data_IF_682760903362
#
_entry.id   IF_682760903362
#
_cell.length_a   1.000
_cell.length_b   1.000
_cell.length_c   1.000
_cell.angle_alpha   90.00
_cell.angle_beta   90.00
_cell.angle_gamma   90.00
#
_symmetry.space_group_name_H-M   'P 1'
#
loop_
_entity.id
_entity.type
_entity.pdbx_description
1 polymer ?
#
# COMPACT_ATOMS: atom_id res chain seq x y z
N UNK A 1 30.99 0.16 2.45
CA UNK A 1 29.44 1.23 2.79
C UNK A 1 29.72 1.98 1.63
N UNK A 2 30.64 2.81 1.20
CA UNK A 2 30.90 4.13 0.26
C UNK A 2 30.13 3.65 -0.88
N UNK A 3 30.78 2.52 -1.31
CA UNK A 3 30.44 1.75 -2.70
C UNK A 3 28.84 1.35 -2.63
N UNK A 4 27.77 1.05 -1.72
CA UNK A 4 26.64 0.80 -1.64
C UNK A 4 25.65 1.84 -1.36
N UNK A 5 25.86 2.47 -0.82
CA UNK A 5 25.53 4.22 -1.04
C UNK A 5 25.93 5.06 -1.69
N UNK A 6 26.88 4.73 -2.84
CA UNK A 6 27.02 5.58 -4.09
C UNK A 6 25.97 4.69 -5.30
N UNK A 7 26.02 3.32 -5.10
CA UNK A 7 25.13 2.69 -5.98
C UNK A 7 23.65 3.00 -5.79
N UNK A 8 23.09 2.96 -4.78
CA UNK A 8 21.59 3.50 -4.20
C UNK A 8 20.96 4.95 -4.85
N UNK A 9 22.36 5.66 -4.50
CA UNK A 9 22.00 7.09 -4.96
C UNK A 9 21.74 7.42 -6.10
N UNK A 10 22.86 6.87 -6.96
CA UNK A 10 22.24 6.32 -8.29
C UNK A 10 21.37 5.65 -9.52
N UNK A 11 20.67 4.62 -8.39
CA UNK A 11 19.99 4.37 -8.91
C UNK A 11 18.47 4.05 -8.54
N UNK A 12 18.13 5.71 -7.93
CA UNK A 12 16.89 6.17 -7.06
C UNK A 12 15.68 6.59 -8.24
N UNK A 13 16.40 7.14 -9.37
CA UNK A 13 15.97 7.85 -10.32
C UNK A 13 15.18 6.55 -11.41
N UNK A 14 15.96 5.32 -11.47
CA UNK A 14 15.51 4.24 -11.78
C UNK A 14 14.19 3.23 -11.10
N UNK A 15 13.50 3.42 -10.21
CA UNK A 15 12.90 2.84 -8.98
C UNK A 15 11.51 4.14 -9.65
N UNK A 16 11.46 5.07 -10.30
CA UNK A 16 10.75 6.44 -10.55
C UNK A 16 10.06 5.84 -11.70
N UNK A 17 8.61 6.11 -11.46
CA UNK A 17 7.29 5.96 -12.93
C UNK A 17 6.66 6.51 -12.61
N UNK A 18 5.80 7.35 -13.92
CA UNK A 18 4.75 8.01 -14.08
C UNK A 18 3.78 7.55 -14.69
N UNK A 19 2.09 7.72 -14.44
CA UNK A 19 1.22 7.22 -15.38
C UNK A 19 0.05 7.56 -14.52
N UNK A 20 0.14 8.64 -15.25
CA UNK A 20 -1.57 9.64 -14.96
C UNK A 20 -3.06 9.42 -14.73
N UNK A 21 -3.43 8.20 -16.16
CA UNK A 21 -3.89 7.72 -16.12
C UNK A 21 -4.18 6.45 -15.54
N UNK A 22 -5.59 5.66 -15.99
CA UNK A 22 -6.03 4.52 -16.08
C UNK A 22 -5.59 3.34 -16.94
N UNK A 23 -4.89 2.60 -16.55
CA UNK A 23 -5.02 1.34 -17.75
C UNK A 23 -4.39 0.16 -17.15
N UNK A 24 -5.70 -0.53 -17.93
CA UNK A 24 -6.30 -1.62 -17.32
C UNK A 24 -6.59 -1.71 -16.30
N UNK A 25 -5.60 -2.82 -15.40
CA UNK A 25 -5.66 -3.01 -13.97
C UNK A 25 -4.75 -1.75 -12.79
N UNK A 26 -3.87 -0.84 -13.95
CA UNK A 26 -3.22 -0.19 -13.08
C UNK A 26 -4.16 1.33 -12.95
N UNK A 27 -4.23 1.67 -11.93
CA UNK A 27 -4.69 2.79 -11.28
C UNK A 27 -3.61 4.44 -11.33
N UNK A 28 -4.20 5.05 -12.42
CA UNK A 28 -3.01 6.23 -12.56
C UNK A 28 -3.11 7.12 -11.34
N UNK A 29 -1.86 8.10 -11.16
CA UNK A 29 -1.36 8.45 -9.98
C UNK A 29 -0.97 10.01 -10.59
N UNK A 30 -1.60 10.95 -9.55
CA UNK A 30 -1.21 12.65 -10.24
C UNK A 30 0.44 12.80 -9.93
N UNK A 31 1.32 12.19 -9.59
CA UNK A 31 2.83 12.51 -9.35
C UNK A 31 3.52 11.04 -9.92
N UNK A 32 4.84 11.55 -9.90
CA UNK A 32 5.81 10.18 -9.93
C UNK A 32 5.56 9.57 -8.64
N UNK A 33 5.35 8.26 -8.81
CA UNK A 33 5.61 7.36 -7.73
C UNK A 33 7.07 6.46 -7.73
N UNK A 34 7.65 5.98 -6.32
CA UNK A 34 8.30 5.14 -6.41
C UNK A 34 8.16 3.35 -6.04
N UNK A 35 8.93 2.63 -7.08
CA UNK A 35 8.47 0.94 -6.79
C UNK A 35 9.37 0.75 -6.19
N UNK A 36 9.26 -0.58 -5.59
CA UNK A 36 10.34 -1.40 -4.92
C UNK A 36 11.47 -2.09 -5.64
N UNK A 37 11.28 -2.18 -7.25
CA UNK A 37 12.25 -2.68 -8.16
C UNK A 37 12.15 -1.84 -9.34
N UNK A 38 13.28 -2.13 -9.96
CA UNK A 38 14.18 -1.06 -10.78
C UNK A 38 13.35 -1.57 -12.00
N UNK A 39 13.00 -3.26 -12.48
CA UNK A 39 12.18 -3.56 -13.30
C UNK A 39 11.83 -5.09 -13.32
N UNK A 40 11.02 -5.54 -13.75
CA UNK A 40 10.06 -7.00 -13.87
C UNK A 40 9.00 -6.53 -13.00
N UNK A 41 9.15 -7.49 -11.87
CA UNK A 41 7.58 -7.55 -10.73
C UNK A 41 7.64 -6.50 -9.61
N UNK A 42 6.52 -6.08 -9.13
CA UNK A 42 6.73 -5.01 -8.25
C UNK A 42 6.94 -3.53 -8.59
N UNK A 43 5.98 -2.97 -9.64
CA UNK A 43 6.08 -1.76 -10.43
C UNK A 43 5.05 -1.05 -10.36
N UNK A 44 4.51 -1.33 -8.65
CA UNK A 44 3.21 -0.20 -8.10
C UNK A 44 3.91 0.40 -7.08
N UNK A 45 3.35 1.61 -6.82
CA UNK A 45 3.27 2.13 -4.87
C UNK A 45 2.82 1.34 -4.45
N UNK A 46 3.11 0.53 -3.84
CA UNK A 46 2.77 0.41 -2.46
C UNK A 46 2.87 0.61 -1.18
N UNK A 47 1.57 0.45 -0.89
CA UNK A 47 1.31 1.37 0.77
C UNK A 47 2.81 1.27 1.68
N UNK A 48 2.38 -0.29 2.43
CA UNK A 48 3.76 0.09 3.99
C UNK A 48 5.34 -0.02 3.18
N UNK A 49 5.15 -0.50 2.01
CA UNK A 49 6.73 -0.64 0.99
C UNK A 49 6.93 0.89 1.31
N UNK A 50 6.18 1.27 0.54
CA UNK A 50 7.00 3.48 0.41
C UNK A 50 7.53 3.67 1.25
N UNK A 51 7.02 3.08 2.96
CA UNK A 51 7.71 4.07 4.21
C UNK A 51 9.21 3.51 4.06
N UNK A 52 9.35 2.63 3.71
CA UNK A 52 10.90 1.83 3.86
C UNK A 52 11.12 2.67 2.96
N UNK A 53 10.84 2.86 1.58
CA UNK A 53 11.56 3.97 -0.10
C UNK A 53 11.80 4.76 0.95
N UNK A 54 10.62 5.62 1.28
CA UNK A 54 10.42 6.98 1.75
C UNK A 54 11.46 7.49 2.86
N UNK A 55 12.00 6.62 3.68
CA UNK A 55 12.97 6.97 4.88
C UNK A 55 14.31 6.76 3.94
N UNK A 56 14.63 5.91 2.92
CA UNK A 56 15.91 6.10 2.12
C UNK A 56 15.86 7.22 0.88
N UNK A 57 14.93 7.76 0.52
CA UNK A 57 14.59 9.03 -0.26
C UNK A 57 14.97 9.73 0.85
N UNK A 58 14.79 10.55 1.40
CA UNK A 58 14.72 11.30 2.53
C UNK A 58 16.45 11.32 2.89
N UNK A 59 16.76 9.99 3.35
CA UNK A 59 17.98 10.48 4.20
C UNK A 59 19.04 10.29 2.71
N UNK A 60 19.08 10.41 1.53
CA UNK A 60 19.32 10.90 0.25
C UNK A 60 19.05 12.09 -0.07
N UNK A 61 18.15 12.76 0.49
CA UNK A 61 18.17 14.14 -0.07
C UNK A 61 17.02 14.26 -1.14
N UNK A 62 15.94 13.08 -1.13
CA UNK A 62 15.29 12.92 -2.76
C UNK A 62 13.89 13.58 -1.84
N UNK A 63 14.05 14.12 -1.28
CA UNK A 63 12.31 15.05 -0.36
C UNK A 63 11.45 15.59 -1.57
N UNK A 64 11.56 15.61 -2.43
CA UNK A 64 10.52 15.54 -3.40
C UNK A 64 10.21 14.52 -3.97
N UNK A 65 10.74 13.62 -4.20
CA UNK A 65 10.03 12.65 -4.48
C UNK A 65 9.42 11.97 -3.52
N UNK A 66 10.08 11.88 -2.00
CA UNK A 66 8.83 11.25 -0.93
C UNK A 66 7.91 12.39 -0.34
N UNK A 67 7.70 13.39 -0.70
CA UNK A 67 6.34 13.75 -0.93
C UNK A 67 5.33 13.64 -2.16
N UNK A 68 6.16 13.11 -3.52
CA UNK A 68 5.27 13.03 -4.44
C UNK A 68 4.33 11.11 -4.02
N UNK A 69 5.23 10.29 -3.41
CA UNK A 69 4.88 9.54 -3.39
C UNK A 69 3.82 9.25 -2.04
N UNK A 70 3.68 10.42 -1.01
CA UNK A 70 3.04 10.43 0.31
C UNK A 70 1.74 11.29 -0.66
N UNK A 71 1.52 12.30 -1.76
CA UNK A 71 0.63 12.89 -2.07
C UNK A 71 -0.25 11.82 -3.14
N UNK A 72 0.61 10.65 -4.22
CA UNK A 72 -0.40 9.62 -4.20
C UNK A 72 -1.10 9.30 -3.39
N UNK A 73 -0.96 9.09 -2.38
CA UNK A 73 -1.12 8.13 -1.13
C UNK A 73 -2.81 8.80 -0.46
N UNK A 74 -2.51 10.21 -0.40
CA UNK A 74 -3.54 11.27 -0.31
C UNK A 74 -4.44 11.22 -1.22
N UNK A 75 -4.36 10.94 -2.69
CA UNK A 75 -5.17 10.97 -4.24
C UNK A 75 -5.66 9.39 -3.94
N UNK A 76 -5.24 8.50 -3.21
CA UNK A 76 -5.84 7.26 -3.30
C UNK A 76 -7.14 7.26 -2.00
N UNK A 77 -6.93 7.63 -1.49
CA UNK A 77 -7.62 7.91 -0.05
C UNK A 77 -8.64 8.80 -0.24
N UNK A 78 -8.61 10.22 -1.10
CA UNK A 78 -9.62 11.11 -1.59
C UNK A 78 -10.60 10.08 -2.33
N UNK A 79 -9.73 9.12 -3.80
CA UNK A 79 -10.66 8.30 -4.26
C UNK A 79 -11.41 7.27 -3.79
N UNK A 80 -10.64 6.67 -2.80
CA UNK A 80 -11.70 5.21 -2.53
C UNK A 80 -11.81 5.10 -1.16
N UNK A 81 -11.78 6.34 -0.22
CA UNK A 81 -12.03 6.59 1.04
C UNK A 81 -11.05 5.73 1.88
N UNK A 82 -10.00 5.11 1.12
CA UNK A 82 -8.60 4.62 2.30
C UNK A 82 -7.67 4.14 1.15
N UNK A 83 -6.59 3.72 2.27
CA UNK A 83 -4.99 3.29 1.03
C UNK A 83 -5.15 1.97 0.47
N UNK A 84 -5.34 1.66 -0.67
CA UNK A 84 -5.54 0.48 -0.82
C UNK A 84 -3.84 -0.20 -0.51
N UNK A 85 -4.04 -1.51 -0.77
CA UNK A 85 -2.40 -1.93 -1.30
C UNK A 85 -1.56 -1.62 -2.11
N UNK A 86 -2.00 -0.99 -3.02
CA UNK A 86 -1.33 -0.54 -3.87
C UNK A 86 -2.17 -0.04 -5.12
N UNK A 87 -1.55 0.65 -6.33
CA UNK A 87 -2.20 1.11 -7.68
C UNK A 87 -2.78 0.10 -8.59
N UNK A 88 -3.18 -0.65 -8.46
CA UNK A 88 -3.99 -1.36 -9.05
C UNK A 88 -5.63 -2.34 -8.58
N UNK A 89 -6.07 -2.31 -9.56
CA UNK A 89 -7.44 -2.45 -9.28
C UNK A 89 -8.03 -3.87 -8.37
N UNK A 90 -7.18 -4.98 -8.67
CA UNK A 90 -7.00 -6.09 -7.95
C UNK A 90 -6.52 -5.85 -6.40
N UNK A 91 -6.05 -4.31 -6.21
CA UNK A 91 -5.79 -3.96 -4.57
C UNK A 91 -6.68 -3.69 -3.72
N UNK A 92 -7.81 -2.87 -4.51
CA UNK A 92 -9.10 -2.53 -3.66
C UNK A 92 -9.91 -3.51 -2.99
N UNK A 93 -9.60 -4.48 -2.53
CA UNK A 93 -10.33 -5.43 -1.81
C UNK A 93 -9.14 -5.35 -0.41
N UNK A 94 -8.42 -4.85 -0.05
CA UNK A 94 -7.64 -5.05 0.86
C UNK A 94 -6.35 -3.55 1.13
N UNK A 95 -6.03 -3.28 2.18
CA UNK A 95 -4.77 -2.64 2.81
C UNK A 95 -3.64 -2.76 2.73
N UNK A 96 -2.95 -2.36 3.73
CA UNK A 96 -1.09 -3.23 4.31
C UNK A 96 -1.07 -1.86 5.84
N UNK A 97 0.00 -2.30 6.46
CA UNK A 97 0.05 -1.65 7.57
C UNK A 97 0.18 -0.73 7.36
N UNK A 98 -0.56 0.23 8.34
CA UNK A 98 -1.03 1.90 7.91
C UNK A 98 0.01 2.80 8.35
N UNK A 99 1.38 2.76 7.71
CA UNK A 99 2.31 4.01 7.45
C UNK A 99 2.01 5.28 7.22
N UNK A 100 1.16 5.71 7.08
CA UNK A 100 0.81 6.98 6.33
C UNK A 100 0.81 7.85 7.72
N UNK A 101 0.91 8.00 8.28
CA UNK A 101 1.09 8.96 9.61
C UNK A 101 2.76 8.95 9.95
N UNK A 102 3.54 7.76 10.06
CA UNK A 102 5.06 8.00 9.81
C UNK A 102 5.74 8.78 8.66
N UNK A 103 4.93 8.21 7.39
CA UNK A 103 5.56 8.82 6.36
C UNK A 103 5.29 10.23 6.36
N UNK A 104 3.95 10.52 6.93
CA UNK A 104 3.90 12.26 6.94
C UNK A 104 4.89 12.66 7.76
N UNK A 105 5.26 11.89 9.15
CA UNK A 105 6.03 12.87 10.18
C UNK A 105 7.16 13.01 10.09
N UNK A 106 8.09 12.14 9.17
CA UNK A 106 9.44 12.22 8.54
C UNK A 106 9.45 13.01 7.97
N UNK A 107 8.36 13.76 6.75
CA UNK A 107 8.75 14.26 5.61
C UNK A 107 8.41 15.78 6.35
N UNK A 108 7.60 15.89 6.83
CA UNK A 108 7.09 17.16 7.61
C UNK A 108 8.68 17.83 8.89
N UNK A 109 9.49 16.58 9.55
CA UNK A 109 10.56 17.16 10.42
C UNK A 109 11.97 17.06 9.27
N UNK A 110 11.53 17.03 8.06
CA UNK A 110 12.40 17.62 6.96
C UNK A 110 11.95 18.97 6.40
N UNK A 111 10.49 18.95 5.94
CA UNK A 111 9.95 20.28 5.62
C UNK A 111 9.33 21.49 6.08
N UNK A 112 9.15 21.03 7.43
CA UNK A 112 8.53 21.97 8.49
C UNK A 112 7.55 22.78 7.33
N UNK A 113 6.56 22.08 6.46
CA UNK A 113 5.55 23.07 5.63
C UNK A 113 4.27 22.54 6.55
N UNK A 114 4.21 23.76 7.23
CA UNK A 114 2.63 23.74 8.12
C UNK A 114 1.51 24.00 6.74
N UNK A 115 1.98 24.51 6.31
CA UNK A 115 0.66 24.62 5.05
C UNK A 115 -0.06 23.34 3.96
N UNK A 116 1.38 22.38 3.83
CA UNK A 116 1.15 21.05 3.71
C UNK A 116 0.62 20.26 4.24
N UNK A 117 0.95 20.16 5.49
CA UNK A 117 0.44 19.34 6.64
C UNK A 117 -0.98 19.74 6.68
N UNK A 118 -1.52 20.85 7.06
CA UNK A 118 -2.70 21.25 7.63
C UNK A 118 -3.75 20.92 6.57
N UNK A 119 -3.56 21.33 5.13
CA UNK A 119 -4.26 21.07 3.96
C UNK A 119 -4.25 19.80 3.08
N UNK A 120 -3.35 19.32 3.38
CA UNK A 120 -3.28 18.27 2.58
C UNK A 120 -3.05 16.93 3.40
N UNK A 121 -1.79 16.82 4.56
CA UNK A 121 -1.64 15.57 4.69
C UNK A 121 -2.66 15.42 5.85
N UNK A 122 -3.39 16.13 6.98
CA UNK A 122 -4.27 15.93 8.05
C UNK A 122 -5.78 15.63 7.42
N UNK A 123 -6.16 15.78 6.52
CA UNK A 123 -7.49 15.39 5.94
C UNK A 123 -7.64 13.74 5.49
N UNK A 124 -6.53 13.61 4.91
CA UNK A 124 -6.21 12.51 4.24
C UNK A 124 -5.64 11.19 5.95
N UNK A 125 -5.14 11.82 6.62
CA UNK A 125 -4.74 11.16 7.73
C UNK A 125 -6.20 10.39 8.45
N UNK A 126 -6.98 11.71 8.56
CA UNK A 126 -7.96 11.77 9.73
C UNK A 126 -9.11 10.86 8.73
N UNK A 127 -8.82 10.79 7.31
CA UNK A 127 -9.41 9.17 6.72
C UNK A 127 -9.39 7.68 6.82
N UNK A 128 -8.10 8.01 6.64
CA UNK A 128 -7.44 6.77 7.03
C UNK A 128 -7.47 6.61 8.31
N UNK A 129 -7.70 6.44 9.63
CA UNK A 129 -7.58 6.68 10.73
C UNK A 129 -9.21 6.19 10.80
N UNK A 130 -10.17 6.58 10.52
CA UNK A 130 -11.46 6.69 10.65
C UNK A 130 -11.51 4.98 9.73
N UNK A 131 -10.87 4.85 8.63
CA UNK A 131 -11.40 3.54 7.93
C UNK A 131 -10.48 2.69 8.77
N UNK A 132 -9.11 2.89 9.56
CA UNK A 132 -9.22 1.47 10.22
C UNK A 132 -9.50 1.41 11.50
N UNK A 133 -10.49 2.55 13.01
CA UNK A 133 -11.12 2.24 13.14
C UNK A 133 -12.92 2.05 13.02
N UNK A 134 -13.26 2.27 11.94
CA UNK A 134 -14.84 1.59 11.82
C UNK A 134 -14.50 -0.10 11.58
N UNK A 135 -13.70 0.34 10.16
CA UNK A 135 -13.98 -1.72 9.32
C UNK A 135 -12.89 -2.44 9.58
N UNK A 136 -12.11 -1.88 10.52
CA UNK A 136 -10.89 -3.07 11.28
C UNK A 136 -10.63 -3.25 12.72
N UNK A 137 -11.73 -2.29 13.64
CA UNK A 137 -11.43 -2.97 15.07
C UNK A 137 -12.66 -3.83 15.08
N UNK A 138 -12.75 -4.78 15.81
CA UNK A 138 -13.09 -5.39 16.64
C UNK A 138 -14.25 -4.79 17.86
N UNK A 139 -15.35 -5.89 18.49
CA UNK A 139 -16.04 -5.43 19.07
C UNK A 139 -15.65 -5.46 21.16
N UNK A 140 -14.44 -6.27 20.65
CA UNK A 140 -13.53 -5.73 21.91
C UNK A 140 -12.35 -4.70 21.85
N UNK A 141 -12.37 -3.80 20.80
CA UNK A 141 -11.37 -2.64 20.96
C UNK A 141 -10.28 -3.02 20.03
N UNK A 142 -9.90 -4.38 19.86
CA UNK A 142 -8.51 -5.08 18.95
C UNK A 142 -8.98 -4.71 17.25
N UNK A 143 -7.63 -4.57 16.89
CA UNK A 143 -7.80 -4.23 15.31
C UNK A 143 -7.03 -5.34 14.40
N UNK A 144 -7.69 -5.58 13.53
CA UNK A 144 -7.66 -6.87 12.83
C UNK A 144 -7.16 -6.18 11.21
N UNK A 145 -6.27 -7.31 10.47
CA UNK A 145 -6.30 -7.36 9.38
C UNK A 145 -7.66 -8.32 9.09
N UNK A 146 -7.90 -7.84 7.63
CA UNK A 146 -9.35 -8.51 7.13
C UNK A 146 -9.31 -8.61 5.42
N UNK A 147 -9.43 -7.67 4.64
CA UNK A 147 -9.71 -6.83 3.62
C UNK A 147 -11.46 -6.95 4.02
N UNK A 148 -11.19 -5.77 2.96
CA UNK A 148 -13.07 -5.69 2.61
C UNK A 148 -13.33 -7.13 1.75
N UNK A 149 -14.81 -7.03 1.56
CA UNK A 149 -15.68 -7.78 1.14
C UNK A 149 -15.59 -7.99 -0.42
N UNK A 150 -14.62 -9.18 -0.99
CA UNK A 150 -14.34 -9.00 -2.89
C UNK A 150 -15.48 -9.50 -3.26
N UNK A 151 -15.70 -9.72 -4.16
CA UNK A 151 -16.21 -10.77 -5.26
C UNK A 151 -16.20 -12.26 -5.00
N UNK A 152 -17.15 -12.82 -5.51
CA UNK A 152 -16.83 -15.05 -4.59
C UNK A 152 -15.83 -15.27 -5.71
N UNK A 153 -15.58 -14.80 -6.71
CA UNK A 153 -14.56 -14.95 -7.53
C UNK A 153 -12.88 -15.06 -7.26
N UNK A 154 -13.12 -13.47 -7.00
CA UNK A 154 -11.69 -12.98 -6.58
C UNK A 154 -11.20 -13.89 -5.03
N UNK A 155 -12.36 -13.99 -4.21
CA UNK A 155 -12.27 -14.68 -3.00
C UNK A 155 -11.83 -16.79 -3.12
N UNK A 156 -12.44 -16.83 -4.49
CA UNK A 156 -12.04 -18.45 -5.58
C UNK A 156 -10.48 -18.09 -5.62
N UNK A 157 -10.33 -17.42 -6.30
CA UNK A 157 -8.65 -17.51 -6.82
C UNK A 157 -7.74 -16.73 -5.94
N UNK A 158 -8.37 -16.25 -4.63
CA UNK A 158 -7.19 -16.26 -4.13
C UNK A 158 -6.73 -17.28 -2.49
N UNK A 159 -8.12 -17.84 -2.24
CA UNK A 159 -8.26 -19.31 -1.67
C UNK A 159 -7.19 -20.41 -2.52
N UNK A 160 -7.29 -20.62 -3.99
CA UNK A 160 -6.68 -21.26 -5.02
C UNK A 160 -5.27 -21.14 -4.70
N UNK A 161 -5.00 -19.96 -4.94
CA UNK A 161 -3.52 -19.83 -4.94
C UNK A 161 -2.74 -19.69 -3.43
N UNK A 162 -3.90 -19.65 -2.29
CA UNK A 162 -3.26 -19.99 -1.30
C UNK A 162 -2.75 -22.16 -0.91
N UNK A 163 -4.07 -22.48 -1.88
CA UNK A 163 -3.83 -23.75 -1.86
C UNK A 163 -2.53 -24.14 -2.52
N UNK A 164 -2.77 -23.66 -3.67
CA UNK A 164 -1.28 -23.75 -4.72
C UNK A 164 -0.66 -24.18 -4.03
N UNK A 165 -0.04 -23.06 -3.13
CA UNK A 165 1.32 -21.97 -2.31
C UNK A 165 1.82 -23.11 -1.15
N UNK A 166 0.74 -23.98 -0.80
CA UNK A 166 0.95 -24.51 1.09
C UNK A 166 0.31 -25.82 0.65
N UNK A 167 0.72 -26.14 -0.77
CA UNK A 167 0.08 -27.80 -0.81
C UNK A 167 -1.38 -28.38 -0.03
N UNK A 168 -2.07 -27.37 -0.05
CA UNK A 168 -2.81 -27.63 0.77
C UNK A 168 -4.40 -28.34 -0.25
N UNK A 169 -4.92 -29.15 0.15
CA UNK A 169 -6.17 -29.32 -0.38
C UNK A 169 -7.71 -28.41 -0.68
N UNK A 170 -8.23 -28.34 -1.90
CA UNK A 170 -9.04 -27.17 -1.34
C UNK A 170 -9.80 -27.53 -0.64
N UNK A 171 -10.65 -26.31 -0.21
CA UNK A 171 -11.87 -26.60 0.65
C UNK A 171 -12.95 -25.95 0.10
N UNK A 172 -13.15 -26.47 -1.27
CA UNK A 172 -14.73 -26.03 -2.19
C UNK A 172 -15.64 -26.92 -1.17
N UNK A 173 -16.32 -27.03 -0.12
CA UNK A 173 -17.51 -27.06 0.42
C UNK A 173 -18.54 -25.93 -0.35
N UNK A 174 -19.47 -26.53 -0.01
CA UNK A 174 -20.64 -25.99 -0.92
C UNK A 174 -21.33 -24.68 0.06
N UNK A 175 -21.21 -25.35 1.49
CA UNK A 175 -21.65 -24.95 2.81
C UNK A 175 -20.50 -23.80 3.58
N UNK A 176 -18.71 -23.47 3.34
CA UNK A 176 -18.26 -22.93 3.08
C UNK A 176 -17.13 -22.27 2.20
N UNK A 177 -17.59 -21.20 1.44
CA UNK A 177 -17.19 -21.58 0.21
C UNK A 177 -15.25 -20.84 -0.08
N UNK A 178 -15.33 -19.81 1.04
CA UNK A 178 -14.10 -19.01 1.00
C UNK A 178 -13.31 -18.66 2.10
N UNK A 179 -12.84 -20.05 3.18
CA UNK A 179 -12.34 -19.67 4.21
C UNK A 179 -10.65 -19.32 4.10
N UNK A 180 -10.27 -19.84 2.77
CA UNK A 180 -8.94 -20.01 2.83
C UNK A 180 -8.62 -18.50 1.55
N UNK A 181 -9.42 -17.76 1.18
CA UNK A 181 -9.65 -16.78 0.57
C UNK A 181 -9.74 -15.25 1.43
N UNK A 182 -10.46 -15.28 2.32
CA UNK A 182 -10.55 -14.28 3.43
C UNK A 182 -9.15 -14.53 4.17
N UNK A 183 -8.83 -15.50 4.64
CA UNK A 183 -7.23 -16.06 5.49
C UNK A 183 -6.30 -15.46 4.17
N UNK A 184 -6.20 -15.47 2.99
CA UNK A 184 -5.13 -14.82 2.14
C UNK A 184 -5.37 -13.31 2.01
N UNK A 185 -6.40 -12.70 2.17
CA UNK A 185 -6.46 -11.07 1.82
C UNK A 185 -6.02 -10.72 3.48
N UNK A 186 -6.29 -11.18 4.69
CA UNK A 186 -5.74 -11.03 6.00
C UNK A 186 -4.75 -11.18 6.25
N UNK A 187 -3.82 -11.95 5.32
CA UNK A 187 -2.42 -12.37 5.15
C UNK A 187 -1.64 -11.11 4.22
N UNK A 188 -2.35 -11.25 3.17
CA UNK A 188 -1.75 -10.19 2.09
C UNK A 188 -2.39 -8.37 2.73
N UNK A 189 -3.08 -8.32 3.51
CA UNK A 189 -3.69 -7.07 4.29
C UNK A 189 -2.66 -6.78 5.54
N UNK A 190 -2.59 -7.84 5.71
CA UNK A 190 -0.81 -7.72 7.18
C UNK A 190 0.42 -7.18 6.64
N UNK A 191 0.81 -7.43 5.12
CA UNK A 191 2.47 -7.44 4.82
C UNK A 191 3.22 -8.49 5.29
N UNK A 192 2.42 -9.63 5.70
CA UNK A 192 3.33 -11.01 5.98
C UNK A 192 3.58 -12.09 4.58
N UNK A 193 3.66 -11.59 3.63
CA UNK A 193 4.15 -12.25 2.81
C UNK A 193 5.30 -13.27 2.66
N UNK A 194 4.53 -14.53 3.15
CA UNK A 194 5.29 -15.53 3.55
C UNK A 194 5.60 -16.25 2.04
#
# INVERSE_FOLDING_TARGET
MEEASAYIARNWSSTVRYATEDQGTLIGLPRPYSTPSTSGVFQELYYWVTYFINVGLLDSGQTEQAANNIENMFYLIDRFGWMPNGNRTFYLCRSQPPFLSQMVRELFAHTQDQAWLRAGAYPALQQEYWFWHTHRTLDNGLSRYGGEDPDDTTLRELGKSLCKRFGLASPESPERPYPYGRAMLALAESGWNC
#
